data_IF_773650035959
#
_entry.id   IF_773650035959
#
_cell.length_a   1.000
_cell.length_b   1.000
_cell.length_c   1.000
_cell.angle_alpha   90.00
_cell.angle_beta   90.00
_cell.angle_gamma   90.00
#
_symmetry.space_group_name_H-M   'P 1'
#
loop_
_entity.id
_entity.type
_entity.pdbx_description
1 polymer ?
#
# COMPACT_ATOMS: atom_id res chain seq x y z
N UNK A 1 -11.74 -26.82 26.91
CA UNK A 1 -12.04 -27.11 25.16
C UNK A 1 -10.83 -25.90 24.78
N UNK A 2 -10.14 -25.81 24.77
CA UNK A 2 -8.83 -24.59 23.92
C UNK A 2 -9.62 -24.20 22.78
N UNK A 3 -10.72 -23.57 22.44
CA UNK A 3 -10.38 -22.70 21.04
C UNK A 3 -9.02 -22.51 20.88
N UNK A 4 -8.13 -23.12 20.28
CA UNK A 4 -7.49 -22.94 19.19
C UNK A 4 -7.92 -21.72 18.19
N UNK A 5 -7.46 -20.78 18.18
CA UNK A 5 -7.62 -19.34 17.05
C UNK A 5 -7.02 -20.60 16.10
N UNK A 6 -8.02 -20.55 14.90
CA UNK A 6 -7.32 -20.80 13.62
C UNK A 6 -6.59 -19.55 12.87
N UNK A 7 -5.24 -19.87 12.96
CA UNK A 7 -4.60 -19.23 12.26
C UNK A 7 -4.93 -19.39 10.92
N UNK A 8 -5.08 -17.90 10.36
CA UNK A 8 -5.29 -17.15 9.05
C UNK A 8 -4.33 -18.21 7.86
N UNK A 9 -5.64 -18.64 6.97
CA UNK A 9 -5.02 -19.88 5.41
C UNK A 9 -3.74 -19.03 4.77
N UNK A 10 -2.90 -18.76 4.96
CA UNK A 10 -1.56 -17.84 4.59
C UNK A 10 -1.88 -17.38 2.48
N UNK A 11 -2.60 -18.74 1.88
CA UNK A 11 -2.81 -18.69 0.49
C UNK A 11 -4.00 -17.66 0.08
N UNK A 12 -5.05 -17.75 1.28
CA UNK A 12 -6.11 -16.74 1.11
C UNK A 12 -5.84 -15.42 1.67
N UNK A 13 -4.88 -15.43 2.59
CA UNK A 13 -4.18 -13.58 2.93
C UNK A 13 -3.32 -13.21 1.43
N UNK A 14 -2.73 -14.07 0.77
CA UNK A 14 -1.95 -13.49 -0.48
C UNK A 14 -2.58 -13.32 -1.63
N UNK A 15 -4.03 -14.42 -1.88
CA UNK A 15 -4.69 -13.78 -2.89
C UNK A 15 -5.52 -12.84 -2.42
N UNK A 16 -5.75 -12.28 -0.77
CA UNK A 16 -6.90 -11.09 -1.02
C UNK A 16 -5.40 -9.46 -0.72
N UNK A 17 -4.47 -9.93 -0.79
CA UNK A 17 -3.24 -8.86 -0.61
C UNK A 17 -3.07 -8.68 -2.17
N UNK A 18 -3.01 -9.71 -3.22
CA UNK A 18 -2.81 -9.37 -4.78
C UNK A 18 -4.07 -8.64 -4.75
N UNK A 19 -5.16 -9.20 -4.76
CA UNK A 19 -6.41 -8.21 -5.11
C UNK A 19 -6.73 -6.79 -4.90
N UNK A 20 -5.95 -6.39 -3.86
CA UNK A 20 -6.14 -4.92 -3.51
C UNK A 20 -4.69 -4.12 -4.40
N UNK A 21 -3.67 -4.57 -3.93
CA UNK A 21 -2.45 -4.30 -4.84
C UNK A 21 -2.91 -4.63 -6.69
N UNK A 22 -3.55 -4.80 -7.03
CA UNK A 22 -3.04 -5.03 -8.53
C UNK A 22 -4.99 -3.80 -9.00
N UNK A 23 -5.42 -3.61 -7.56
CA UNK A 23 -6.76 -2.48 -8.13
C UNK A 23 -6.23 -1.47 -9.05
N UNK A 24 -7.31 -0.80 -9.26
CA UNK A 24 -6.79 -0.05 -10.38
C UNK A 24 -6.82 1.51 -9.40
N UNK A 25 -7.05 1.54 -8.39
CA UNK A 25 -6.98 2.50 -7.15
C UNK A 25 -6.20 2.26 -5.64
N UNK A 26 -5.54 1.96 -5.66
CA UNK A 26 -5.36 1.37 -3.92
C UNK A 26 -5.93 2.09 -2.94
N UNK A 27 -6.11 3.38 -3.20
CA UNK A 27 -6.38 4.45 -2.25
C UNK A 27 -7.73 4.18 -1.83
N UNK A 28 -8.86 3.90 -2.93
CA UNK A 28 -10.70 3.70 -3.18
C UNK A 28 -10.43 2.51 -2.34
N UNK A 29 -9.57 1.19 -3.07
CA UNK A 29 -9.99 -0.09 -2.62
C UNK A 29 -9.57 0.07 -0.91
N UNK A 30 -8.59 0.60 -0.39
CA UNK A 30 -8.60 0.30 1.15
C UNK A 30 -9.44 1.28 1.68
N UNK A 31 -10.07 2.53 1.26
CA UNK A 31 -10.86 2.56 1.65
C UNK A 31 -12.24 1.99 2.24
N UNK A 32 -12.99 0.94 0.79
CA UNK A 32 -13.93 0.48 0.31
C UNK A 32 -13.45 -0.78 1.26
N UNK A 33 -12.82 -0.92 1.55
CA UNK A 33 -12.36 -2.75 1.87
C UNK A 33 -12.85 -2.92 3.30
N UNK A 34 -13.89 -3.96 2.98
CA UNK A 34 -14.57 -4.67 3.97
C UNK A 34 -13.94 -6.16 4.44
N UNK A 35 -13.37 -5.88 5.53
CA UNK A 35 -12.41 -6.95 6.06
C UNK A 35 -13.66 -8.02 7.14
N UNK A 36 -14.23 -8.69 6.41
CA UNK A 36 -15.15 -9.39 7.41
C UNK A 36 -14.98 -10.96 7.34
N UNK A 37 -13.44 -11.12 7.29
CA UNK A 37 -12.73 -12.57 7.66
C UNK A 37 -11.35 -12.30 8.10
N UNK A 38 -10.72 -13.19 8.68
CA UNK A 38 -9.37 -12.90 9.35
C UNK A 38 -8.53 -12.75 8.56
N UNK A 39 -8.69 -13.44 7.23
CA UNK A 39 -7.36 -13.60 6.15
C UNK A 39 -7.59 -11.79 5.72
N UNK A 40 -8.75 -11.51 5.45
CA UNK A 40 -9.29 -10.32 5.18
C UNK A 40 -8.57 -9.07 5.79
N UNK A 41 -8.43 -9.20 6.78
CA UNK A 41 -8.08 -8.16 8.15
C UNK A 41 -6.75 -8.57 8.15
N UNK A 42 -5.81 -9.35 7.89
CA UNK A 42 -4.77 -9.77 8.24
C UNK A 42 -4.09 -9.17 6.58
N UNK A 43 -4.83 -9.67 5.50
CA UNK A 43 -4.60 -8.94 3.85
C UNK A 43 -4.66 -6.81 4.10
N UNK A 44 -5.76 -6.40 4.63
CA UNK A 44 -5.61 -5.23 4.53
C UNK A 44 -5.00 -4.30 5.86
N UNK A 45 -4.70 -5.34 6.56
CA UNK A 45 -3.23 -4.73 7.50
C UNK A 45 -1.74 -4.53 6.84
N UNK A 46 -1.62 -5.90 5.91
CA UNK A 46 -0.50 -6.19 5.11
C UNK A 46 -0.43 -4.51 3.89
N UNK A 47 -1.49 -4.47 3.18
CA UNK A 47 -1.63 -3.28 2.29
C UNK A 47 -2.15 -2.09 3.02
N UNK A 48 -2.19 -1.61 3.99
CA UNK A 48 -2.21 -0.59 4.84
C UNK A 48 -0.58 -0.25 4.87
N UNK A 49 0.18 -1.23 5.75
CA UNK A 49 1.74 -1.18 6.10
C UNK A 49 2.39 -0.42 4.79
N UNK A 50 1.64 -1.22 3.43
CA UNK A 50 2.43 -0.50 1.56
C UNK A 50 2.49 0.30 1.78
N UNK A 51 0.90 0.94 1.79
CA UNK A 51 0.33 2.40 1.49
C UNK A 51 0.82 3.32 2.55
N UNK A 52 1.08 3.67 3.42
CA UNK A 52 1.30 4.14 4.87
C UNK A 52 3.11 4.18 4.41
N UNK A 53 3.83 3.22 4.05
CA UNK A 53 5.50 3.50 3.10
C UNK A 53 5.58 4.17 2.43
N UNK A 54 4.34 3.92 1.27
CA UNK A 54 4.41 5.14 -0.27
C UNK A 54 3.77 6.34 0.08
N UNK A 55 2.69 6.30 1.38
CA UNK A 55 2.75 7.41 1.57
C UNK A 55 3.85 8.73 2.66
N UNK A 56 4.75 8.15 3.11
CA UNK A 56 5.91 8.53 3.73
C UNK A 56 6.45 9.33 2.94
N UNK A 57 6.94 8.20 1.49
CA UNK A 57 7.78 8.53 1.07
C UNK A 57 7.20 9.94 -0.06
N UNK A 58 6.07 9.92 -0.65
CA UNK A 58 5.26 10.77 -1.04
C UNK A 58 5.15 12.04 -0.36
N UNK A 59 5.03 11.95 1.06
CA UNK A 59 4.87 13.19 2.31
C UNK A 59 6.28 14.18 1.86
N UNK A 60 7.36 12.95 2.10
CA UNK A 60 8.64 13.31 2.54
C UNK A 60 9.46 14.32 0.94
N UNK A 61 9.11 13.82 -0.27
CA UNK A 61 9.40 14.13 -1.66
C UNK A 61 8.77 15.44 -1.81
N UNK A 62 7.52 15.95 -1.52
CA UNK A 62 6.35 16.69 -1.94
C UNK A 62 7.64 17.79 -1.29
N UNK A 63 7.62 17.85 0.48
CA UNK A 63 8.32 18.45 1.05
C UNK A 63 9.95 19.09 0.42
N UNK A 64 10.33 18.05 0.20
CA UNK A 64 12.14 18.32 -0.82
C UNK A 64 11.93 18.33 -2.24
N UNK A 65 10.74 18.92 -2.72
CA UNK A 65 10.35 19.25 -4.26
C UNK A 65 11.12 17.82 -4.84
N UNK A 66 11.41 16.88 -4.09
CA UNK A 66 12.08 15.56 -5.15
C UNK A 66 10.83 15.12 -6.36
N UNK A 67 11.26 14.67 -7.57
CA UNK A 67 10.65 13.45 -8.48
C UNK A 67 11.39 13.06 -8.74
N UNK A 68 10.59 11.46 -8.34
CA UNK A 68 11.20 10.07 -8.61
C UNK A 68 10.25 9.88 -9.79
N UNK A 69 11.99 8.60 -10.82
CA UNK A 69 11.38 8.24 -12.06
C UNK A 69 10.35 6.95 -11.36
N UNK A 70 9.65 6.39 -12.23
CA UNK A 70 9.05 4.98 -12.01
C UNK A 70 9.67 3.73 -11.60
N UNK A 71 11.78 3.89 -12.21
CA UNK A 71 12.80 2.97 -12.13
C UNK A 71 13.06 2.91 -10.37
N UNK A 72 12.84 4.48 -10.16
CA UNK A 72 13.63 4.96 -8.87
C UNK A 72 12.62 4.81 -7.18
N UNK A 73 11.21 4.34 -7.57
CA UNK A 73 10.40 3.90 -6.86
C UNK A 73 10.06 2.42 -6.96
N UNK A 74 10.26 1.45 -7.49
CA UNK A 74 10.44 0.75 -7.88
C UNK A 74 12.09 -0.16 -7.40
N UNK A 75 12.71 0.52 -7.47
CA UNK A 75 14.33 0.29 -6.88
C UNK A 75 14.42 0.44 -5.11
N UNK A 76 13.48 1.55 -4.69
CA UNK A 76 12.94 1.74 -3.18
C UNK A 76 12.19 0.54 -2.65
N UNK A 77 10.89 0.53 -3.26
CA UNK A 77 10.18 -0.19 -2.82
C UNK A 77 10.51 -2.13 -2.70
N UNK A 78 11.91 -2.09 -3.88
CA UNK A 78 12.42 -3.65 -3.88
C UNK A 78 13.38 -4.05 -2.83
N UNK A 79 14.06 -2.93 -2.54
CA UNK A 79 15.03 -2.69 -1.81
C UNK A 79 14.23 -2.96 -0.14
N UNK A 80 13.55 -2.33 0.31
CA UNK A 80 12.87 -2.24 1.53
C UNK A 80 12.20 -3.84 1.47
N UNK A 81 11.67 -4.41 0.18
CA UNK A 81 11.15 -5.39 0.67
C UNK A 81 12.17 -6.62 0.64
N UNK A 82 13.16 -6.78 0.04
CA UNK A 82 14.06 -7.70 -0.27
C UNK A 82 13.88 -9.22 0.29
N UNK A 83 13.22 -8.99 1.22
CA UNK A 83 13.20 -9.80 2.29
C UNK A 83 11.76 -11.00 1.74
N UNK A 84 11.32 -9.94 1.20
CA UNK A 84 9.53 -10.73 0.81
C UNK A 84 10.14 -11.41 -0.42
N UNK A 85 11.22 -11.34 -1.09
CA UNK A 85 11.42 -12.43 -2.52
C UNK A 85 11.62 -13.23 -2.22
N UNK A 86 12.42 -13.98 -0.85
CA UNK A 86 12.24 -15.42 -0.45
C UNK A 86 11.20 -15.92 0.24
N UNK A 87 10.47 -15.56 0.60
CA UNK A 87 8.90 -15.56 1.38
C UNK A 87 7.99 -15.60 0.58
N UNK A 88 7.81 -15.08 -0.34
CA UNK A 88 6.80 -14.97 -1.39
C UNK A 88 7.07 -13.77 -2.15
N UNK A 89 7.42 -14.50 -3.58
CA UNK A 89 8.32 -13.71 -4.96
C UNK A 89 7.14 -12.88 -5.43
N UNK A 90 6.02 -13.47 -5.50
CA UNK A 90 4.64 -13.45 -6.29
C UNK A 90 4.14 -11.62 -5.39
N UNK A 91 3.87 -11.51 -4.07
CA UNK A 91 3.97 -10.50 -3.70
C UNK A 91 5.10 -9.48 -3.58
N UNK A 92 6.19 -9.92 -3.55
CA UNK A 92 7.30 -8.68 -3.86
C UNK A 92 7.12 -8.75 -5.28
N UNK A 93 6.49 -9.17 -6.14
CA UNK A 93 6.64 -8.50 -7.48
C UNK A 93 5.26 -8.14 -7.91
N UNK A 94 4.54 -8.48 -7.31
CA UNK A 94 3.57 -7.30 -6.88
C UNK A 94 3.56 -6.41 -6.89
N UNK A 95 4.04 -6.00 -5.39
CA UNK A 95 4.56 -4.57 -4.27
C UNK A 95 5.58 -3.97 -5.66
N UNK A 96 6.25 -4.57 -5.95
CA UNK A 96 7.36 -3.83 -7.15
C UNK A 96 6.77 -3.25 -8.01
N UNK A 97 6.12 -4.11 -9.15
CA UNK A 97 5.57 -3.65 -10.49
C UNK A 97 4.55 -2.91 -10.36
N UNK A 98 3.79 -2.75 -9.28
CA UNK A 98 2.36 -1.60 -8.82
C UNK A 98 2.75 -0.34 -8.27
N UNK A 99 4.02 -0.43 -7.94
CA UNK A 99 4.37 0.65 -6.99
C UNK A 99 4.27 1.96 -7.27
N UNK A 100 4.78 2.22 -8.55
CA UNK A 100 4.76 3.64 -9.71
C UNK A 100 3.77 4.02 -9.65
N UNK A 101 2.23 2.78 -9.79
CA UNK A 101 0.93 3.42 -10.20
C UNK A 101 0.09 3.78 -8.45
N UNK A 102 0.30 3.15 -7.35
CA UNK A 102 0.10 3.51 -6.06
C UNK A 102 0.92 4.88 -5.47
N UNK A 103 2.11 5.23 -5.89
CA UNK A 103 3.12 5.83 -5.59
C UNK A 103 2.12 7.70 -6.24
N UNK A 104 1.70 7.51 -7.72
CA UNK A 104 1.22 8.53 -8.50
C UNK A 104 -0.50 8.79 -7.61
N UNK A 105 -0.92 7.68 -7.77
CA UNK A 105 -2.11 7.55 -6.53
C UNK A 105 -2.44 8.39 -5.61
N UNK A 106 -1.14 7.71 -4.07
CA UNK A 106 -1.23 8.11 -3.13
C UNK A 106 -0.51 10.17 -3.39
N UNK A 107 0.40 10.18 -4.35
CA UNK A 107 0.96 11.68 -4.09
C UNK A 107 -0.68 12.48 -4.56
N UNK A 108 -1.26 11.87 -5.38
CA UNK A 108 -2.47 12.92 -6.14
C UNK A 108 -3.34 13.20 -4.48
N UNK A 109 -3.87 12.03 -4.03
CA UNK A 109 -4.25 11.85 -2.62
C UNK A 109 -4.10 13.17 -1.52
N UNK A 110 -2.74 13.21 -1.53
CA UNK A 110 -1.78 13.91 -0.74
C UNK A 110 -2.34 15.47 -1.18
N UNK A 111 -2.02 15.68 -1.64
CA UNK A 111 -2.04 16.95 -2.59
C UNK A 111 -3.08 17.59 -2.46
N UNK A 112 -4.21 16.77 -2.61
CA UNK A 112 -5.47 17.10 -3.19
C UNK A 112 -6.54 17.60 -1.41
N UNK A 113 -5.82 16.70 -0.23
CA UNK A 113 -5.49 17.04 1.11
C UNK A 113 -5.50 18.53 1.75
N UNK A 114 -3.90 18.48 1.28
CA UNK A 114 -3.26 19.75 1.58
C UNK A 114 -3.61 21.04 1.12
N UNK A 115 -4.18 21.14 -0.16
CA UNK A 115 -5.08 21.84 -1.18
C UNK A 115 -6.55 22.15 -0.45
N UNK A 116 -7.31 21.10 0.27
CA UNK A 116 -8.61 21.08 0.90
C UNK A 116 -8.48 21.88 2.56
N UNK A 117 -7.29 21.54 3.07
CA UNK A 117 -6.75 21.89 4.60
C UNK A 117 -6.16 23.84 4.10
N UNK A 118 -5.53 24.19 3.38
CA UNK A 118 -5.23 25.23 2.43
C UNK A 118 -6.72 26.29 2.42
N UNK A 119 -7.08 25.91 2.11
CA UNK A 119 -9.10 26.37 1.74
C UNK A 119 -9.83 26.82 2.85
N UNK A 120 -9.97 25.27 4.16
CA UNK A 120 -10.33 25.99 5.18
C UNK A 120 -9.47 26.87 5.96
N UNK A 121 -8.30 26.85 6.48
CA UNK A 121 -7.79 28.07 6.80
C UNK A 121 -8.01 29.57 6.26
N UNK A 122 -8.59 29.90 4.97
CA UNK A 122 -8.93 30.98 4.23
C UNK A 122 -10.30 31.68 4.33
N UNK A 123 -10.85 30.71 5.04
CA UNK A 123 -12.47 30.66 5.33
C UNK A 123 -12.86 31.30 6.68
#
# INVERSE_FOLDING_TARGET
MDTQEKQPERILVMDEISSILTSDNIVKALANYKANTPEKEHAVEFVKAHYNFIQEIVTNDIQRKIVRSDFEIKDLVSHVNALMQHKDEYIFTTLVVHSPKHYQQVQKAVLQEMAKEEKEKQG
#
